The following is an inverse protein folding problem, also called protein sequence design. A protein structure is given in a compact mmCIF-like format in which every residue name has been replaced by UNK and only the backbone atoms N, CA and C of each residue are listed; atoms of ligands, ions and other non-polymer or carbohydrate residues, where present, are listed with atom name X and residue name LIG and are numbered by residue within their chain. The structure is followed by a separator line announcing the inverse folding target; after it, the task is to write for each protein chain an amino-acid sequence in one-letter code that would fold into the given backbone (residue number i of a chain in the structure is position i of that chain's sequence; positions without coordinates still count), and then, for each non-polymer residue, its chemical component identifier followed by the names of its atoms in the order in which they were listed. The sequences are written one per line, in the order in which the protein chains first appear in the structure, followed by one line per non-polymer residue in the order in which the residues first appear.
data_IF_916702025703
#
_entry.id   IF_916702025703
#
_cell.length_a   1.000
_cell.length_b   1.000
_cell.length_c   1.000
_cell.angle_alpha   90.00
_cell.angle_beta   90.00
_cell.angle_gamma   90.00
#
_symmetry.space_group_name_H-M   'P 1'
#
loop_
_entity.id
_entity.type
_entity.pdbx_description
1 polymer ?
#
# COMPACT_ATOMS: atom_id res chain seq x y z
N UNK A 1 9.14 -3.87 1.25
CA UNK A 1 8.70 -3.08 0.57
C UNK A 1 8.89 -4.06 -0.70
N UNK A 2 8.05 -3.70 -1.81
CA UNK A 2 8.00 -4.37 -3.33
C UNK A 2 9.21 -3.10 -4.42
N UNK A 3 9.82 -3.42 -4.46
CA UNK A 3 10.85 -2.16 -4.87
C UNK A 3 10.72 -2.48 -6.67
N UNK A 4 9.84 -3.73 -7.16
CA UNK A 4 9.84 -3.63 -8.40
C UNK A 4 8.91 -2.63 -9.00
N UNK A 5 7.94 -2.59 -8.09
CA UNK A 5 6.77 -1.63 -8.95
C UNK A 5 7.28 -0.05 -9.58
N UNK A 6 8.84 0.46 -9.29
CA UNK A 6 9.59 1.43 -9.63
C UNK A 6 10.27 1.16 -10.68
N UNK A 7 9.81 -0.48 -11.54
CA UNK A 7 10.92 -0.64 -12.13
C UNK A 7 9.75 0.12 -13.80
N UNK A 8 10.39 0.64 -14.77
CA UNK A 8 10.03 0.99 -16.18
C UNK A 8 9.13 0.27 -17.04
N UNK A 9 9.56 -1.21 -16.24
CA UNK A 9 8.63 -2.33 -16.71
C UNK A 9 7.11 -2.19 -16.36
N UNK A 10 7.17 -2.04 -14.94
CA UNK A 10 5.94 -2.15 -13.96
C UNK A 10 4.37 -2.19 -14.57
N UNK A 11 3.91 -2.60 -14.32
CA UNK A 11 2.03 -3.14 -14.80
C UNK A 11 1.81 -4.01 -13.75
N UNK A 12 -0.06 -4.17 -14.88
CA UNK A 12 -0.73 -5.46 -14.62
C UNK A 12 0.16 -6.79 -14.63
N UNK A 13 0.84 -7.02 -15.23
CA UNK A 13 1.22 -8.25 -16.01
C UNK A 13 2.75 -8.73 -14.77
N UNK A 14 3.81 -7.66 -14.47
CA UNK A 14 4.84 -7.90 -13.57
C UNK A 14 3.94 -8.05 -11.90
N UNK A 15 3.13 -7.21 -11.70
CA UNK A 15 2.26 -7.83 -10.30
C UNK A 15 1.60 -9.30 -10.13
N UNK A 16 0.87 -9.82 -11.76
CA UNK A 16 0.34 -10.82 -11.48
C UNK A 16 1.46 -11.91 -10.99
N UNK A 17 2.28 -11.53 -12.29
CA UNK A 17 3.25 -12.58 -12.12
C UNK A 17 4.33 -12.69 -10.52
N UNK A 18 4.62 -11.71 -10.16
CA UNK A 18 4.79 -11.07 -8.50
C UNK A 18 4.02 -12.20 -7.51
N UNK A 19 2.53 -12.37 -7.80
CA UNK A 19 1.56 -12.69 -7.16
C UNK A 19 1.44 -14.75 -7.36
N UNK A 20 1.60 -14.54 -8.44
CA UNK A 20 1.80 -16.13 -8.99
C UNK A 20 3.00 -16.59 -8.18
N UNK A 21 3.56 -16.67 -7.65
CA UNK A 21 5.42 -16.72 -7.45
C UNK A 21 5.29 -16.77 -5.54
N UNK A 22 4.09 -15.81 -5.19
CA UNK A 22 4.01 -15.65 -3.56
C UNK A 22 3.57 -17.11 -3.37
N UNK A 23 3.86 -17.62 -1.93
CA UNK A 23 3.32 -18.69 -1.33
C UNK A 23 1.71 -18.97 -1.27
N UNK A 24 1.14 -19.98 -1.69
CA UNK A 24 -0.16 -19.84 -1.18
C UNK A 24 -0.35 -19.88 0.27
N UNK A 25 -1.31 -19.93 1.11
CA UNK A 25 -1.62 -20.36 2.14
C UNK A 25 -2.87 -21.31 2.15
N UNK A 26 -3.82 -21.75 1.13
CA UNK A 26 -4.81 -22.33 1.20
C UNK A 26 -5.77 -22.25 0.18
N UNK A 27 -6.55 -23.31 -0.36
CA UNK A 27 -7.64 -23.29 -1.34
C UNK A 27 -8.78 -23.60 -0.34
N UNK A 28 -9.81 -22.76 -0.80
CA UNK A 28 -11.22 -23.56 -0.09
C UNK A 28 -12.25 -24.36 -0.91
N UNK A 29 -12.30 -25.29 -0.22
CA UNK A 29 -13.22 -26.44 -1.03
C UNK A 29 -14.33 -26.88 -0.42
N UNK A 30 -15.95 -27.35 0.01
CA UNK A 30 -16.60 -27.64 0.29
C UNK A 30 -16.49 -27.37 1.62
N UNK A 31 -16.75 -25.90 1.97
CA UNK A 31 -16.43 -25.20 3.35
C UNK A 31 -15.37 -25.72 4.14
N UNK A 32 -14.03 -25.94 3.72
CA UNK A 32 -12.80 -26.31 3.94
C UNK A 32 -11.70 -25.48 3.75
N UNK A 33 -10.86 -25.26 4.90
CA UNK A 33 -9.85 -24.75 4.47
C UNK A 33 -9.18 -25.71 4.44
N UNK A 34 -8.47 -25.99 2.87
CA UNK A 34 -6.86 -27.32 2.55
C UNK A 34 -5.83 -26.40 2.58
N UNK A 35 -4.69 -26.60 3.66
CA UNK A 35 -3.67 -26.39 3.83
C UNK A 35 -3.04 -26.23 2.34
N UNK A 36 -2.16 -25.35 1.58
CA UNK A 36 -1.13 -24.90 0.65
C UNK A 36 0.07 -24.43 0.97
N UNK A 37 0.63 -24.60 2.17
CA UNK A 37 1.55 -23.57 2.34
C UNK A 37 2.78 -23.96 1.81
N UNK A 38 3.87 -23.40 1.16
CA UNK A 38 4.92 -23.48 0.44
C UNK A 38 4.69 -24.38 -0.95
N UNK A 39 3.31 -23.64 -1.58
CA UNK A 39 3.31 -24.29 -2.69
C UNK A 39 2.66 -22.89 -3.44
N UNK A 40 2.64 -23.16 -5.17
CA UNK A 40 2.94 -21.71 -5.95
C UNK A 40 1.17 -21.24 -6.32
N UNK A 41 0.55 -20.43 -6.44
CA UNK A 41 -0.35 -20.16 -7.34
C UNK A 41 -0.04 -20.64 -9.12
N UNK A 42 1.00 -20.30 -9.48
CA UNK A 42 1.83 -20.73 -10.91
C UNK A 42 1.31 -22.05 -11.18
N UNK A 43 1.83 -23.48 -9.78
CA UNK A 43 1.87 -24.61 -10.04
C UNK A 43 0.24 -25.04 -10.16
N UNK A 44 -0.65 -24.23 -9.03
CA UNK A 44 -2.09 -24.62 -9.08
C UNK A 44 -2.60 -24.19 -10.74
N UNK A 45 -2.57 -23.25 -11.32
CA UNK A 45 -2.49 -22.92 -12.60
C UNK A 45 -2.28 -23.90 -14.10
N UNK A 46 -1.29 -24.83 -13.31
CA UNK A 46 -0.56 -25.64 -14.03
C UNK A 46 -1.75 -27.30 -13.64
N UNK A 47 -2.29 -27.12 -12.99
CA UNK A 47 -2.60 -28.59 -12.18
C UNK A 47 -2.04 -29.62 -11.61
N UNK A 48 -0.81 -28.53 -10.84
CA UNK A 48 0.32 -29.53 -10.09
C UNK A 48 0.13 -29.75 -8.65
N UNK A 49 -0.85 -28.70 -7.95
CA UNK A 49 -0.75 -28.30 -6.88
C UNK A 49 -1.69 -30.30 -6.11
N UNK A 50 -0.24 -30.48 -5.36
CA UNK A 50 -0.63 -31.83 -4.63
C UNK A 50 -1.92 -32.23 -3.53
N UNK A 51 -2.55 -30.71 -2.85
CA UNK A 51 -3.52 -31.12 -2.09
C UNK A 51 -4.74 -31.20 -2.78
N UNK A 52 -4.93 -30.70 -4.02
CA UNK A 52 -5.89 -30.85 -4.52
C UNK A 52 -5.78 -31.57 -6.85
N UNK A 53 -5.50 -32.46 -6.40
CA UNK A 53 -4.80 -33.17 -7.50
C UNK A 53 -5.41 -32.70 -8.50
N UNK A 54 -5.29 -32.21 -9.96
CA UNK A 54 -5.74 -32.09 -11.60
C UNK A 54 -6.34 -30.69 -11.17
N UNK A 55 -6.91 -30.16 -10.25
CA UNK A 55 -8.39 -28.79 -10.20
C UNK A 55 -7.25 -27.95 -10.64
N UNK A 56 -7.93 -27.55 -11.47
CA UNK A 56 -7.48 -25.65 -12.11
C UNK A 56 -8.38 -24.78 -11.05
N UNK A 57 -7.39 -23.80 -10.75
CA UNK A 57 -8.10 -22.29 -10.00
C UNK A 57 -9.26 -21.85 -10.40
N UNK A 58 -10.03 -21.12 -10.18
CA UNK A 58 -11.29 -20.60 -9.80
C UNK A 58 -10.89 -18.95 -9.69
N UNK A 59 -11.76 -18.27 -10.68
CA UNK A 59 -11.22 -16.41 -10.11
C UNK A 59 -11.73 -16.08 -8.61
N UNK A 60 -12.33 -17.20 -7.66
CA UNK A 60 -12.37 -17.44 -6.43
C UNK A 60 -11.37 -17.52 -5.77
N UNK A 61 -10.53 -18.50 -6.41
CA UNK A 61 -9.57 -19.03 -5.92
C UNK A 61 -8.08 -17.80 -5.84
N UNK A 62 -8.48 -17.19 -6.99
CA UNK A 62 -7.32 -15.91 -7.46
C UNK A 62 -7.35 -14.95 -6.55
N UNK A 63 -8.86 -14.44 -6.19
CA UNK A 63 -9.20 -13.42 -5.29
C UNK A 63 -8.84 -13.69 -3.76
N UNK A 64 -8.81 -15.25 -3.52
CA UNK A 64 -8.74 -15.86 -2.04
C UNK A 64 -6.45 -15.19 -1.82
N UNK A 65 -6.36 -15.97 -2.96
CA UNK A 65 -4.35 -16.03 -3.18
C UNK A 65 -4.09 -14.40 -3.08
N UNK A 66 -4.65 -13.50 -3.70
CA UNK A 66 -4.53 -12.31 -3.60
C UNK A 66 -4.57 -11.73 -2.71
N UNK A 67 -5.27 -11.85 -1.57
CA UNK A 67 -6.19 -11.45 -0.12
C UNK A 67 -5.01 -11.76 0.86
N UNK A 68 -3.93 -12.87 0.80
CA UNK A 68 -2.94 -13.74 1.43
C UNK A 68 -1.47 -12.51 1.32
N UNK A 69 -1.46 -12.20 0.76
CA UNK A 69 0.03 -10.95 0.07
C UNK A 69 -0.37 -9.72 0.85
N UNK A 70 0.68 -9.42 1.44
CA UNK A 70 0.43 -8.41 2.66
C UNK A 70 1.86 -7.16 2.34
N UNK A 71 2.17 -6.28 1.38
CA UNK A 71 2.72 -5.51 0.84
C UNK A 71 2.61 -4.42 1.93
N UNK A 72 2.70 -3.39 2.07
CA UNK A 72 2.80 -1.61 2.18
C UNK A 72 1.63 -1.36 1.69
N UNK A 73 1.76 -1.47 0.08
CA UNK A 73 0.20 -0.88 -0.61
C UNK A 73 0.26 -2.00 -1.49
N UNK A 74 -1.25 -2.48 -1.87
CA UNK A 74 -1.49 -4.23 -2.08
C UNK A 74 -2.47 -3.49 -3.33
N UNK A 75 -2.28 -4.38 -4.40
CA UNK A 75 -3.41 -4.36 -5.58
C UNK A 75 -3.76 -5.39 -5.74
N UNK A 76 -5.77 -5.21 -5.68
CA UNK A 76 -6.69 -6.27 -6.49
C UNK A 76 -7.20 -5.80 -7.72
N UNK A 77 -8.87 -5.54 -7.79
CA UNK A 77 -9.26 -4.57 -8.76
C UNK A 77 -9.29 -3.06 -8.24
N UNK A 78 -8.47 -3.02 -6.92
CA UNK A 78 -8.31 -1.69 -6.43
C UNK A 78 -7.13 -1.86 -5.57
N UNK A 79 -6.98 -0.42 -4.94
CA UNK A 79 -5.47 -0.19 -3.94
C UNK A 79 -5.95 -0.26 -2.81
N UNK A 80 -5.25 -0.76 -1.84
CA UNK A 80 -4.77 -0.56 -0.45
C UNK A 80 -3.83 -0.15 0.76
N UNK A 81 -3.79 0.92 1.04
CA UNK A 81 -3.12 1.46 1.69
C UNK A 81 -3.07 0.67 3.55
N UNK A 82 -1.54 0.28 3.09
CA UNK A 82 -1.45 -0.68 4.45
C UNK A 82 -0.64 -0.22 5.72
N UNK A 83 -0.17 0.81 5.68
CA UNK A 83 0.86 1.24 6.41
C UNK A 83 0.51 2.22 7.79
N UNK A 84 -1.01 2.16 7.98
CA UNK A 84 -1.50 3.21 9.27
C UNK A 84 -1.90 2.11 10.48
N UNK A 85 -1.79 2.47 11.72
CA UNK A 85 -2.18 1.84 12.53
C UNK A 85 -3.57 2.11 13.02
N UNK A 86 -4.08 1.00 13.73
CA UNK A 86 -5.21 1.80 14.37
C UNK A 86 -5.05 2.76 15.36
N UNK A 87 -6.51 3.52 15.58
CA UNK A 87 -6.56 4.70 16.09
C UNK A 87 -7.98 5.48 16.87
N UNK A 88 -8.20 6.28 17.86
CA UNK A 88 -9.42 6.85 17.90
C UNK A 88 -10.20 7.43 16.66
N UNK A 89 -11.38 7.28 16.82
CA UNK A 89 -12.33 7.77 15.41
C UNK A 89 -11.23 8.97 14.40
N UNK A 90 -11.59 9.98 15.29
CA UNK A 90 -10.89 11.07 14.43
C UNK A 90 -9.68 11.09 12.87
N UNK A 91 -8.66 10.29 14.03
CA UNK A 91 -7.76 9.21 13.23
C UNK A 91 -8.39 8.20 12.32
N UNK A 92 -9.62 7.76 12.06
CA UNK A 92 -10.30 6.67 11.68
C UNK A 92 -10.93 7.53 10.04
N UNK A 93 -11.23 8.33 10.39
CA UNK A 93 -11.66 9.56 9.33
C UNK A 93 -11.00 10.15 8.46
N UNK A 94 -9.74 10.51 9.33
CA UNK A 94 -8.25 11.27 8.78
C UNK A 94 -7.88 10.04 7.66
N UNK A 95 -7.13 9.34 8.04
CA UNK A 95 -6.73 8.37 6.99
C UNK A 95 -6.99 8.02 5.57
N UNK A 96 -8.37 7.81 5.52
CA UNK A 96 -9.24 7.77 3.91
C UNK A 96 -8.71 9.17 3.37
N UNK A 97 -9.18 10.44 3.95
CA UNK A 97 -9.15 11.76 3.54
C UNK A 97 -8.08 12.16 3.32
N UNK A 98 -6.58 11.44 4.28
CA UNK A 98 -5.18 11.67 3.41
C UNK A 98 -5.14 11.44 2.44
N UNK A 99 -5.17 10.08 1.90
CA UNK A 99 -5.04 9.19 0.80
C UNK A 99 -5.55 9.81 -0.43
N UNK A 100 -7.53 9.74 0.03
CA UNK A 100 -8.20 11.00 -1.43
C UNK A 100 -7.30 12.11 -1.28
N UNK A 101 -6.70 12.96 -0.54
CA UNK A 101 -6.12 14.33 -1.14
C UNK A 101 -5.36 13.95 -1.52
N UNK A 102 -4.22 12.95 -1.15
CA UNK A 102 -3.06 12.75 -2.57
C UNK A 102 -3.33 11.76 -3.75
N UNK A 103 -4.09 11.36 -3.90
CA UNK A 103 -4.50 10.33 -4.77
C UNK A 103 -5.57 10.66 -6.14
N UNK A 104 -6.65 11.27 -5.49
CA UNK A 104 -7.66 11.26 -6.18
C UNK A 104 -8.00 12.89 -7.12
N UNK A 105 -6.83 13.80 -6.94
CA UNK A 105 -6.38 15.06 -7.58
C UNK A 105 -5.44 14.45 -8.34
N UNK A 106 -5.38 15.18 -9.70
CA UNK A 106 -4.03 14.87 -10.97
C UNK A 106 -2.87 15.83 -10.15
N UNK A 107 -3.39 17.40 -9.92
CA UNK A 107 -1.82 17.97 -9.06
C UNK A 107 -1.35 17.34 -8.31
N UNK A 108 -2.22 17.30 -7.39
CA UNK A 108 -1.58 16.34 -6.34
C UNK A 108 -0.87 15.27 -6.25
N UNK A 109 -1.50 14.87 -7.12
CA UNK A 109 -0.78 13.04 -7.53
C UNK A 109 0.56 13.66 -8.49
N UNK A 110 0.06 14.17 -9.33
CA UNK A 110 1.37 14.71 -10.18
C UNK A 110 2.82 15.77 -9.39
N UNK A 111 2.26 16.00 -8.30
CA UNK A 111 3.44 16.84 -6.90
C UNK A 111 4.35 15.88 -6.16
N UNK A 112 3.22 14.86 -5.59
CA UNK A 112 3.55 13.41 -5.33
C UNK A 112 5.02 12.78 -5.88
N UNK A 113 4.51 12.26 -7.15
CA UNK A 113 5.32 12.02 -8.13
C UNK A 113 6.51 12.44 -8.37
N UNK A 114 6.37 14.13 -8.42
CA UNK A 114 7.29 14.56 -8.98
C UNK A 114 9.05 14.75 -7.09
N UNK A 115 7.70 14.77 -6.27
CA UNK A 115 8.59 15.31 -4.84
C UNK A 115 9.53 13.80 -4.61
N UNK A 116 8.79 12.49 -5.04
CA UNK A 116 9.61 11.18 -5.06
C UNK A 116 10.58 10.72 -6.02
N UNK A 117 10.50 11.55 -7.27
CA UNK A 117 11.04 11.02 -8.31
C UNK A 117 12.80 10.37 -8.29
N UNK A 118 13.40 11.39 -7.81
CA UNK A 118 14.34 11.25 -7.25
C UNK A 118 15.11 9.99 -6.07
N UNK A 119 14.01 9.44 -5.36
CA UNK A 119 14.45 8.75 -4.01
C UNK A 119 15.28 7.27 -4.21
N UNK A 120 15.64 7.03 -3.85
CA UNK A 120 16.62 5.59 -4.14
C UNK A 120 15.89 4.72 -3.81
N UNK A 121 16.19 3.44 -4.14
CA UNK A 121 15.61 2.17 -3.48
C UNK A 121 15.80 1.81 -1.69
N UNK A 122 17.25 2.57 -1.82
CA UNK A 122 17.35 2.57 -0.26
C UNK A 122 17.19 3.11 0.53
N UNK A 123 17.23 4.89 0.42
CA UNK A 123 16.19 5.57 0.71
C UNK A 123 14.88 5.63 1.39
N UNK A 124 14.11 4.64 0.22
CA UNK A 124 12.46 3.84 0.50
C UNK A 124 12.61 3.37 1.61
N UNK A 125 13.52 2.03 1.55
CA UNK A 125 13.72 1.19 2.59
C UNK A 125 14.07 2.08 3.33
N UNK A 126 15.38 2.47 3.82
CA UNK A 126 15.54 3.24 5.40
C UNK A 126 14.44 3.75 5.71
N UNK A 127 13.45 4.32 4.93
CA UNK A 127 12.25 5.11 5.41
C UNK A 127 11.15 4.26 6.16
N UNK A 128 11.16 3.07 5.20
CA UNK A 128 10.41 1.62 5.78
C UNK A 128 10.89 1.44 7.47
N UNK A 129 11.93 0.92 7.61
CA UNK A 129 12.63 0.64 8.36
C UNK A 129 12.85 1.35 9.56
N UNK A 130 12.91 2.44 9.34
CA UNK A 130 12.93 3.53 10.25
C UNK A 130 12.20 4.54 11.26
N UNK A 131 10.90 4.92 10.56
CA UNK A 131 9.88 5.94 10.76
C UNK A 131 9.26 4.72 11.69
N UNK A 132 8.97 3.50 11.81
CA UNK A 132 8.78 2.59 13.11
C UNK A 132 9.48 2.76 14.36
N UNK A 133 10.26 3.25 14.45
CA UNK A 133 11.31 3.72 15.73
C UNK A 133 11.13 5.21 16.35
N UNK A 134 11.42 5.94 15.20
CA UNK A 134 11.52 7.32 15.37
C UNK A 134 10.83 7.91 14.72
N UNK A 135 9.75 7.61 13.95
CA UNK A 135 8.18 8.40 13.67
C UNK A 135 8.52 9.78 12.55
N UNK A 136 8.40 10.94 12.65
CA UNK A 136 8.56 11.96 11.98
C UNK A 136 9.82 12.67 12.28
N UNK A 137 10.92 12.16 13.83
CA UNK A 137 11.90 12.28 14.05
C UNK A 137 12.96 11.82 13.27
N UNK A 138 12.52 11.12 12.57
CA UNK A 138 13.63 9.96 11.45
C UNK A 138 14.37 11.34 10.32
N UNK A 139 15.48 10.94 10.61
CA UNK A 139 16.44 11.92 9.75
C UNK A 139 16.25 11.35 8.51
N UNK A 140 16.03 12.51 7.08
CA UNK A 140 15.95 11.80 6.05
C UNK A 140 16.76 13.49 4.82
N UNK A 141 17.74 12.85 4.56
CA UNK A 141 18.29 14.39 3.29
C UNK A 141 18.88 15.17 4.58
N UNK A 142 18.69 16.50 4.27
CA UNK A 142 19.03 17.50 4.53
C UNK A 142 17.73 17.99 5.93
N UNK A 143 17.06 17.12 5.94
CA UNK A 143 16.20 17.60 7.49
C UNK A 143 15.77 16.04 8.13
N UNK A 144 14.10 16.09 8.19
CA UNK A 144 13.50 15.10 8.82
C UNK A 144 12.31 14.89 8.11
N UNK A 145 11.93 13.34 8.56
CA UNK A 145 10.50 12.85 8.10
C UNK A 145 9.17 13.75 8.48
N UNK A 146 9.58 14.60 9.52
CA UNK A 146 8.38 15.88 9.71
C UNK A 146 8.26 17.12 8.77
N UNK A 147 9.27 17.49 7.89
CA UNK A 147 9.52 18.26 7.25
C UNK A 147 9.09 17.94 5.56
N UNK A 148 9.24 16.90 5.54
CA UNK A 148 8.38 15.74 4.39
C UNK A 148 6.68 15.91 4.72
N UNK A 149 6.57 15.73 5.79
CA UNK A 149 5.18 15.52 6.12
C UNK A 149 4.49 16.59 6.38
N UNK A 150 5.37 18.07 6.61
CA UNK A 150 4.32 19.28 6.31
C UNK A 150 3.89 19.43 4.97
N UNK A 151 4.69 19.18 3.99
CA UNK A 151 4.35 19.57 2.36
C UNK A 151 3.78 18.48 1.96
N UNK A 152 3.57 16.90 2.14
CA UNK A 152 2.93 16.13 1.96
C UNK A 152 1.47 16.32 2.57
N UNK A 153 1.21 16.62 3.93
CA UNK A 153 0.15 16.88 4.43
C UNK A 153 -0.71 18.16 3.61
N UNK A 154 0.27 19.31 3.21
CA UNK A 154 -0.68 20.47 2.40
C UNK A 154 -0.87 19.95 0.89
N UNK A 155 -0.25 19.14 0.40
CA UNK A 155 -0.70 18.47 -0.85
C UNK A 155 -2.15 17.72 -0.35
N UNK A 156 -2.24 17.06 0.80
CA UNK A 156 -3.33 15.99 0.59
C UNK A 156 -4.46 16.57 1.14
N UNK A 157 -4.42 17.93 2.12
CA UNK A 157 -5.02 19.54 2.03
C UNK A 157 -5.90 19.88 0.44
N UNK A 158 -5.13 20.25 -0.47
CA UNK A 158 -4.77 21.28 -1.52
C UNK A 158 -6.22 20.43 -2.29
N UNK A 159 -5.74 19.38 -2.23
CA UNK A 159 -6.34 18.03 -3.40
C UNK A 159 -8.12 18.04 -2.77
N UNK A 160 -7.96 17.88 -1.29
CA UNK A 160 -9.44 17.63 -0.68
C UNK A 160 -10.37 19.32 -1.08
N UNK A 161 -9.32 20.50 -1.11
CA UNK A 161 -10.09 21.37 -1.67
C UNK A 161 -10.69 21.32 -2.87
N UNK A 162 -9.58 21.15 -4.05
CA UNK A 162 -10.13 21.30 -5.32
C UNK A 162 -11.51 20.36 -5.11
N UNK A 163 -11.51 19.34 -5.09
CA UNK A 163 -12.79 18.56 -4.69
C UNK A 163 -14.04 19.00 -4.59
N UNK A 164 -13.60 19.82 -3.69
CA UNK A 164 -15.24 20.86 -3.60
C UNK A 164 -16.01 20.41 -2.76
N UNK A 165 -15.81 19.65 -1.93
CA UNK A 165 -16.39 18.75 -0.39
C UNK A 165 -16.97 19.09 0.66
N UNK A 166 -15.77 20.00 0.47
CA UNK A 166 -15.67 20.48 2.44
C UNK A 166 -15.00 19.73 3.30
N UNK A 167 -14.06 18.25 2.40
CA UNK A 167 -13.34 17.39 3.47
C UNK A 167 -12.67 17.58 4.01
N UNK A 168 -11.65 18.90 4.26
CA UNK A 168 -10.61 18.93 4.32
C UNK A 168 -10.59 19.08 5.67
N UNK A 169 -11.55 19.18 6.41
CA UNK A 169 -12.00 19.06 7.96
C UNK A 169 -11.13 18.23 8.52
N UNK A 170 -11.55 17.18 8.24
CA UNK A 170 -10.92 15.54 8.79
C UNK A 170 -8.89 15.44 8.97
N UNK A 171 -9.04 16.38 7.81
CA UNK A 171 -7.17 16.27 8.51
C UNK A 171 -6.81 17.40 9.87
N UNK A 172 -7.30 17.40 10.63
CA UNK A 172 -7.05 18.70 11.32
C UNK A 172 -6.17 17.60 12.91
N UNK A 173 -6.90 16.65 12.60
CA UNK A 173 -5.95 15.71 13.65
C UNK A 173 -4.24 15.52 13.16
N UNK A 174 -4.60 15.19 12.77
CA UNK A 174 -3.27 14.68 11.75
C UNK A 174 -2.28 15.86 11.93
N UNK A 175 -2.90 17.27 11.06
CA UNK A 175 -2.10 18.38 10.99
C UNK A 175 -1.20 18.58 12.34
N UNK A 176 -1.61 18.66 13.65
CA UNK A 176 -1.29 19.01 14.84
C UNK A 176 -0.38 18.11 15.09
N UNK A 177 -0.39 16.79 14.98
CA UNK A 177 0.83 15.56 14.68
C UNK A 177 2.06 16.42 13.89
N UNK A 178 2.08 16.69 12.53
CA UNK A 178 3.08 16.73 11.52
C UNK A 178 3.41 18.00 12.47
N UNK A 179 2.57 19.43 12.85
CA UNK A 179 3.14 20.63 13.51
C UNK A 179 3.82 20.53 14.59
N UNK A 180 3.42 19.50 15.44
CA UNK A 180 4.42 19.32 17.08
C UNK A 180 5.66 18.00 16.62
N UNK A 181 5.58 17.01 15.54
CA UNK A 181 6.28 16.18 15.42
C UNK A 181 5.84 15.12 16.38
N UNK A 182 4.61 15.00 17.14
CA UNK A 182 4.51 14.15 18.32
C UNK A 182 3.42 13.49 18.55
#
# INVERSE_FOLDING_TARGET
MLPFVFDDTFGFEQYVDYALDVPMYFVYRNKTYIDCTGMSFRDFMAGKLPQVPGELPTLNDWENHLTTIFPEVRLKRYMEMRGADGGPWRRLCALPAFWVGLLYDDESLQSIIDMTSDWTKEEREMLRRKVPVTGLKTPFRDGYVRDLAEDVLQLAKNGLERRGYKEVGFLREVDEVVRTGD
#
